data_IF_179182130458
#
_entry.id   IF_179182130458
#
_cell.length_a   1.000
_cell.length_b   1.000
_cell.length_c   1.000
_cell.angle_alpha   90.00
_cell.angle_beta   90.00
_cell.angle_gamma   90.00
#
_symmetry.space_group_name_H-M   'P 1'
#
loop_
_entity.id
_entity.type
_entity.pdbx_description
1 polymer ?
#
# COMPACT_ATOMS: atom_id res chain seq x y z
N UNK A 1 25.48 -23.89 17.71
CA UNK A 1 24.23 -22.43 17.26
C UNK A 1 23.87 -22.78 15.36
N UNK A 2 24.72 -22.57 14.78
CA UNK A 2 24.80 -22.69 13.38
C UNK A 2 24.07 -23.38 12.73
N UNK A 3 24.28 -24.27 12.66
CA UNK A 3 23.11 -25.74 12.53
C UNK A 3 21.92 -26.16 13.14
N UNK A 4 21.43 -25.17 14.07
CA UNK A 4 20.26 -25.00 14.85
C UNK A 4 19.39 -24.09 14.12
N UNK A 5 19.81 -22.58 13.79
CA UNK A 5 19.42 -21.79 12.77
C UNK A 5 19.28 -22.18 11.69
N UNK A 6 20.24 -22.64 10.85
CA UNK A 6 19.91 -23.53 9.34
C UNK A 6 18.87 -24.27 9.28
N UNK A 7 18.40 -25.20 10.37
CA UNK A 7 17.35 -26.21 10.39
C UNK A 7 16.15 -25.38 10.74
N UNK A 8 15.86 -24.15 11.71
CA UNK A 8 14.56 -23.72 11.52
C UNK A 8 14.37 -22.57 10.94
N UNK A 9 15.89 -22.23 10.30
CA UNK A 9 15.13 -21.47 8.51
C UNK A 9 14.50 -22.52 7.68
N UNK A 10 15.22 -23.53 6.92
CA UNK A 10 14.47 -24.14 6.21
C UNK A 10 12.94 -25.29 7.14
N UNK A 11 13.09 -25.27 8.09
CA UNK A 11 11.59 -25.33 8.63
C UNK A 11 10.21 -24.58 8.10
N UNK A 12 10.70 -23.20 8.64
CA UNK A 12 9.95 -22.10 7.75
C UNK A 12 9.66 -22.11 6.55
N UNK A 13 10.60 -22.43 5.45
CA UNK A 13 10.43 -22.22 4.02
C UNK A 13 9.74 -23.65 3.86
N UNK A 14 9.61 -24.95 4.23
CA UNK A 14 9.00 -25.84 4.43
C UNK A 14 7.52 -25.59 4.58
N UNK A 15 7.22 -24.72 5.58
CA UNK A 15 6.04 -24.61 6.26
C UNK A 15 4.76 -23.27 5.64
N UNK A 16 6.05 -22.45 5.08
CA UNK A 16 5.39 -21.79 4.30
C UNK A 16 5.02 -22.04 2.95
N UNK A 17 5.74 -22.68 2.24
CA UNK A 17 5.74 -23.11 0.77
C UNK A 17 6.21 -21.54 -0.46
N UNK A 18 6.89 -20.67 0.55
CA UNK A 18 7.31 -19.59 -0.09
C UNK A 18 8.97 -19.90 -0.46
N UNK A 19 9.43 -19.81 -1.70
CA UNK A 19 11.02 -19.82 -2.07
C UNK A 19 11.63 -18.44 -2.14
N UNK A 20 12.09 -18.53 -1.30
CA UNK A 20 12.94 -16.80 -0.87
C UNK A 20 14.02 -16.87 -1.84
N UNK A 21 14.53 -15.53 -2.59
CA UNK A 21 15.42 -15.09 -3.22
C UNK A 21 16.96 -15.77 -2.68
N UNK A 22 17.74 -16.17 -3.47
CA UNK A 22 19.35 -16.46 -2.40
C UNK A 22 20.41 -15.82 -2.91
N UNK A 23 19.88 -15.09 -3.90
CA UNK A 23 21.00 -14.43 -4.83
C UNK A 23 21.14 -12.53 -4.27
N UNK A 24 21.29 -11.94 -3.03
CA UNK A 24 20.90 -10.87 -2.41
C UNK A 24 22.80 -10.39 -2.04
N UNK A 25 22.42 -8.97 -1.90
CA UNK A 25 23.77 -8.37 -1.54
C UNK A 25 23.30 -7.95 -0.03
N UNK A 26 24.86 -7.67 1.12
CA UNK A 26 24.68 -7.86 2.31
C UNK A 26 23.64 -6.91 3.03
N UNK A 27 23.44 -5.97 2.36
CA UNK A 27 22.35 -5.19 2.52
C UNK A 27 20.86 -5.31 2.83
N UNK A 28 20.75 -6.34 1.78
CA UNK A 28 19.12 -7.43 1.74
C UNK A 28 18.71 -8.26 2.31
N UNK A 29 18.04 -8.28 3.31
CA UNK A 29 17.47 -9.44 3.30
C UNK A 29 16.62 -10.33 2.36
N UNK A 30 17.22 -11.94 2.36
CA UNK A 30 16.68 -12.25 1.49
C UNK A 30 15.10 -12.80 2.23
N UNK A 31 14.69 -12.61 3.06
CA UNK A 31 13.48 -13.13 3.43
C UNK A 31 12.16 -11.96 2.84
N UNK A 32 12.49 -10.88 2.44
CA UNK A 32 11.88 -9.74 1.89
C UNK A 32 11.78 -10.21 -0.06
N UNK A 33 12.15 -10.87 -0.50
CA UNK A 33 11.99 -11.40 -1.98
C UNK A 33 11.71 -12.87 -1.78
N UNK A 34 10.10 -13.09 -2.58
CA UNK A 34 10.03 -14.46 -3.15
C UNK A 34 10.36 -14.75 -4.41
N UNK A 35 10.48 -15.38 -4.65
CA UNK A 35 10.45 -15.93 -6.47
C UNK A 35 8.59 -16.50 -6.73
N UNK A 36 7.86 -15.55 -7.38
CA UNK A 36 7.03 -16.25 -8.04
C UNK A 36 6.68 -17.54 -9.35
N UNK A 37 7.81 -17.65 -9.92
CA UNK A 37 7.74 -18.86 -11.15
C UNK A 37 9.30 -18.82 -10.73
N UNK A 38 9.13 -20.59 -12.06
CA UNK A 38 10.87 -20.76 -11.95
C UNK A 38 11.07 -20.51 -13.22
N UNK A 39 10.76 -19.02 -13.59
CA UNK A 39 11.76 -18.52 -15.00
C UNK A 39 13.19 -19.11 -15.26
N UNK A 40 13.13 -18.93 -16.20
CA UNK A 40 15.01 -19.32 -16.15
C UNK A 40 15.41 -17.78 -16.61
N UNK A 41 16.52 -17.72 -16.25
CA UNK A 41 17.33 -16.09 -17.29
C UNK A 41 17.77 -16.64 -18.37
N UNK A 42 17.30 -15.70 -19.49
CA UNK A 42 17.48 -15.97 -21.15
C UNK A 42 18.68 -15.59 -21.12
N UNK A 43 19.63 -16.30 -21.93
CA UNK A 43 20.60 -16.13 -22.59
C UNK A 43 20.64 -14.27 -23.33
N UNK A 44 19.49 -13.77 -23.55
CA UNK A 44 19.88 -12.85 -25.05
C UNK A 44 18.87 -11.43 -24.27
N UNK A 45 18.88 -11.85 -22.62
CA UNK A 45 17.94 -10.69 -21.74
C UNK A 45 19.00 -9.61 -21.98
N UNK A 46 18.03 -8.24 -22.42
CA UNK A 46 19.03 -7.14 -22.26
C UNK A 46 18.44 -5.92 -21.21
N UNK A 47 17.60 -6.15 -20.41
CA UNK A 47 17.29 -5.31 -19.22
C UNK A 47 16.76 -6.33 -18.08
N UNK A 48 16.65 -5.64 -16.89
CA UNK A 48 15.59 -5.76 -15.63
C UNK A 48 14.25 -4.81 -15.72
N UNK A 49 13.40 -5.35 -15.09
CA UNK A 49 11.99 -4.82 -15.28
C UNK A 49 11.92 -4.46 -13.88
N UNK A 50 11.65 -3.44 -13.56
CA UNK A 50 10.60 -3.10 -11.93
C UNK A 50 9.23 -3.40 -12.43
N UNK A 51 8.18 -3.65 -12.03
CA UNK A 51 7.12 -3.38 -12.25
C UNK A 51 6.70 -2.67 -10.66
N UNK A 52 6.65 -1.30 -10.63
CA UNK A 52 6.00 -0.38 -9.54
C UNK A 52 4.62 -0.70 -9.65
N UNK A 53 3.75 -1.34 -8.49
CA UNK A 53 2.57 -1.27 -8.08
C UNK A 53 1.69 -0.46 -6.94
N UNK A 54 2.44 -0.52 -6.08
CA UNK A 54 2.02 -0.02 -4.38
C UNK A 54 2.78 0.84 -3.99
N UNK A 55 4.41 0.64 -4.33
CA UNK A 55 5.05 1.19 -3.67
C UNK A 55 5.44 2.50 -4.59
N UNK A 56 4.94 3.35 -4.61
CA UNK A 56 5.27 4.35 -5.76
C UNK A 56 6.47 5.86 -5.52
N UNK A 57 7.20 5.28 -5.28
CA UNK A 57 8.70 5.98 -4.66
C UNK A 57 9.61 5.88 -5.19
N UNK A 58 11.08 6.73 -5.93
CA UNK A 58 12.28 6.00 -6.14
C UNK A 58 13.80 6.01 -4.58
N UNK A 59 12.90 6.56 -3.78
CA UNK A 59 13.61 6.35 -2.35
C UNK A 59 13.13 5.43 -1.70
N UNK A 60 14.36 4.86 -0.95
CA UNK A 60 13.97 4.02 0.34
C UNK A 60 12.89 2.52 -0.06
N UNK A 61 12.89 1.97 -1.34
CA UNK A 61 12.45 1.38 -2.04
C UNK A 61 12.95 -0.24 -2.19
N UNK A 62 12.83 -1.13 -1.51
CA UNK A 62 13.77 -2.04 -1.16
C UNK A 62 13.25 -3.12 -2.57
N UNK A 63 12.01 -3.24 -3.30
CA UNK A 63 12.38 -3.43 -4.57
C UNK A 63 13.01 -3.19 -5.89
N UNK A 64 13.05 -1.37 -5.90
CA UNK A 64 13.76 -0.88 -6.72
C UNK A 64 15.10 -1.16 -6.51
N UNK A 65 15.62 -1.44 -5.27
CA UNK A 65 17.22 -1.22 -4.79
C UNK A 65 17.48 -2.72 -5.50
N UNK A 66 16.41 -3.73 -5.20
CA UNK A 66 16.80 -5.10 -5.18
C UNK A 66 17.08 -5.65 -7.26
N UNK A 67 16.26 -4.60 -7.79
CA UNK A 67 16.25 -4.75 -9.24
C UNK A 67 17.30 -3.98 -9.29
N UNK A 68 17.51 -2.65 -8.99
CA UNK A 68 18.90 -2.58 -9.30
C UNK A 68 20.35 -3.26 -9.25
N UNK A 69 19.82 -3.79 -8.03
CA UNK A 69 21.31 -5.09 -8.29
C UNK A 69 21.23 -5.82 -9.02
N UNK A 70 20.41 -6.16 -9.12
CA UNK A 70 20.30 -7.93 -10.51
C UNK A 70 20.69 -6.85 -11.70
N UNK A 71 20.08 -5.69 -12.44
CA UNK A 71 20.23 -5.00 -13.20
C UNK A 71 22.28 -4.71 -13.54
N UNK A 72 22.72 -3.90 -12.04
CA UNK A 72 24.11 -4.09 -11.85
C UNK A 72 25.04 -5.25 -12.09
N UNK A 73 24.04 -6.60 -11.52
CA UNK A 73 25.05 -7.84 -12.11
C UNK A 73 24.88 -8.08 -13.05
N UNK A 74 24.02 -8.13 -13.76
CA UNK A 74 23.60 -8.56 -15.02
C UNK A 74 24.13 -7.94 -16.50
N UNK A 75 24.62 -6.67 -15.80
CA UNK A 75 25.52 -5.28 -16.45
C UNK A 75 23.98 -4.71 -17.57
N UNK A 76 22.82 -4.82 -17.13
CA UNK A 76 22.16 -4.73 -18.08
C UNK A 76 21.36 -3.02 -17.18
N UNK A 77 20.83 -2.83 -18.15
CA UNK A 77 19.76 -1.46 -17.87
C UNK A 77 18.71 -2.03 -17.01
N UNK A 78 18.38 -0.93 -15.96
CA UNK A 78 17.31 -1.09 -15.36
C UNK A 78 16.14 -0.37 -15.78
N UNK A 79 14.74 -0.68 -16.17
CA UNK A 79 13.42 -0.31 -16.43
C UNK A 79 12.36 -0.45 -15.50
N UNK A 80 11.80 1.17 -15.23
CA UNK A 80 10.51 1.10 -13.77
C UNK A 80 9.50 1.02 -15.51
N UNK A 81 8.54 -0.09 -14.85
CA UNK A 81 6.90 0.08 -15.06
C UNK A 81 6.26 0.69 -14.41
N UNK A 82 5.08 1.47 -14.59
CA UNK A 82 3.88 1.80 -14.19
C UNK A 82 2.70 1.48 -14.99
N UNK A 83 1.70 0.51 -14.26
CA UNK A 83 0.37 0.26 -15.05
C UNK A 83 -0.46 1.56 -14.39
N UNK A 84 -1.29 2.54 -15.02
CA UNK A 84 -2.33 2.93 -14.35
C UNK A 84 -3.35 1.89 -13.79
N UNK A 85 -4.33 2.41 -13.10
CA UNK A 85 -5.32 1.48 -12.66
C UNK A 85 -7.01 1.48 -13.58
N UNK A 86 -7.15 0.64 -14.14
CA UNK A 86 -8.23 0.38 -15.13
C UNK A 86 -9.09 1.47 -15.02
N UNK A 87 -10.35 2.26 -15.76
CA UNK A 87 -11.31 3.04 -14.95
C UNK A 87 -12.23 1.91 -14.84
N UNK A 88 -13.18 1.84 -14.00
CA UNK A 88 -14.13 1.09 -13.94
C UNK A 88 -15.07 0.95 -15.25
N UNK A 89 -15.47 -0.47 -15.52
CA UNK A 89 -16.37 -0.84 -16.27
C UNK A 89 -17.61 -0.08 -16.41
N UNK A 90 -18.38 0.69 -17.43
CA UNK A 90 -19.21 1.17 -17.89
C UNK A 90 -20.65 0.51 -17.80
N UNK A 91 -20.59 -0.70 -17.62
CA UNK A 91 -21.52 -1.69 -18.05
C UNK A 91 -22.68 -1.85 -16.67
N UNK A 92 -22.13 -1.54 -15.57
CA UNK A 92 -22.44 -2.14 -14.27
C UNK A 92 -23.69 -0.80 -13.91
N UNK A 93 -25.18 -0.93 -14.14
CA UNK A 93 -26.00 -0.29 -13.85
C UNK A 93 -25.46 -0.27 -12.22
N UNK A 94 -25.29 1.45 -11.86
CA UNK A 94 -25.39 1.57 -10.30
C UNK A 94 -26.70 1.91 -9.80
N UNK A 95 -26.90 0.62 -9.05
CA UNK A 95 -28.02 0.61 -8.12
C UNK A 95 -28.10 1.96 -7.18
N UNK A 96 -28.77 2.87 -6.94
CA UNK A 96 -28.26 3.91 -6.25
C UNK A 96 -28.47 3.74 -4.70
N UNK A 97 -29.59 2.62 -4.71
CA UNK A 97 -29.30 1.67 -3.17
C UNK A 97 -28.30 0.70 -2.76
N UNK A 98 -27.44 0.40 -3.22
CA UNK A 98 -26.43 -0.71 -3.28
C UNK A 98 -25.10 -0.34 -3.42
N UNK A 99 -24.38 0.19 -2.57
CA UNK A 99 -22.82 0.53 -2.55
C UNK A 99 -22.27 -0.45 -3.85
N UNK A 100 -21.24 0.13 -4.87
CA UNK A 100 -20.97 -0.53 -5.53
C UNK A 100 -19.76 -1.07 -5.39
N UNK A 101 -19.45 -2.05 -5.58
CA UNK A 101 -17.86 -3.04 -5.62
C UNK A 101 -17.20 -1.82 -5.96
N UNK A 102 -16.24 -2.28 -5.46
CA UNK A 102 -14.71 -1.37 -5.11
C UNK A 102 -13.79 -1.68 -6.70
N UNK A 103 -14.29 -2.55 -7.26
CA UNK A 103 -13.72 -2.65 -8.44
C UNK A 103 -14.78 -1.74 -10.12
N UNK A 104 -15.74 -1.17 -9.62
CA UNK A 104 -16.64 -0.41 -10.03
C UNK A 104 -17.15 1.03 -9.76
N UNK A 105 -16.18 1.48 -8.77
CA UNK A 105 -15.79 2.70 -8.20
C UNK A 105 -15.08 3.32 -9.05
N UNK A 106 -15.34 4.56 -9.61
CA UNK A 106 -14.72 5.52 -10.01
C UNK A 106 -13.66 6.10 -9.00
N UNK A 107 -12.29 6.49 -9.24
CA UNK A 107 -11.25 6.70 -8.49
C UNK A 107 -11.66 8.21 -8.49
N UNK A 108 -11.74 8.52 -7.37
CA UNK A 108 -11.64 10.40 -6.79
C UNK A 108 -10.85 11.21 -7.12
N UNK A 109 -11.29 12.21 -7.74
CA UNK A 109 -9.92 13.17 -8.45
C UNK A 109 -8.98 13.19 -7.26
N UNK A 110 -9.38 13.74 -6.06
CA UNK A 110 -8.46 13.30 -4.76
C UNK A 110 -7.25 12.56 -5.05
N UNK A 111 -7.23 11.17 -4.75
CA UNK A 111 -6.59 10.29 -5.35
C UNK A 111 -5.83 10.10 -6.64
N UNK A 112 -6.78 10.49 -7.61
CA UNK A 112 -6.01 10.23 -8.96
C UNK A 112 -4.92 11.40 -9.24
N UNK A 113 -4.73 12.77 -8.66
CA UNK A 113 -3.97 13.46 -8.23
C UNK A 113 -3.32 13.40 -7.51
N UNK A 114 -3.30 13.25 -6.79
CA UNK A 114 -2.02 12.73 -5.40
C UNK A 114 -1.47 11.48 -6.19
N UNK A 115 -2.12 10.24 -6.79
CA UNK A 115 -0.97 9.29 -7.34
C UNK A 115 -0.35 9.68 -8.69
N UNK A 116 -0.92 10.48 -9.29
CA UNK A 116 -0.23 11.31 -10.44
C UNK A 116 0.77 12.12 -10.24
N UNK A 117 0.47 12.73 -9.33
CA UNK A 117 2.12 13.78 -8.95
C UNK A 117 2.82 12.97 -8.44
N UNK A 118 2.71 11.91 -7.34
CA UNK A 118 3.58 11.38 -6.98
C UNK A 118 4.39 10.45 -8.42
N UNK A 119 3.55 9.88 -8.96
CA UNK A 119 4.08 9.44 -10.33
C UNK A 119 5.09 10.35 -10.94
N UNK A 120 4.95 11.74 -11.07
CA UNK A 120 5.51 12.73 -11.76
C UNK A 120 6.81 13.44 -10.98
N UNK A 121 6.72 12.77 -9.31
CA UNK A 121 8.17 12.83 -8.87
C UNK A 121 9.06 11.98 -8.65
N UNK A 122 8.42 10.76 -9.02
CA UNK A 122 9.38 9.42 -9.31
C UNK A 122 9.79 9.84 -10.34
N UNK A 123 9.04 9.97 -11.83
CA UNK A 123 9.64 9.91 -12.89
C UNK A 123 10.49 11.33 -13.22
N UNK A 124 10.69 12.13 -12.29
CA UNK A 124 11.86 13.10 -12.30
C UNK A 124 12.92 12.71 -11.88
N UNK A 125 13.08 11.72 -10.49
CA UNK A 125 14.06 11.48 -9.59
C UNK A 125 14.90 10.35 -10.44
N UNK A 126 13.89 9.21 -11.09
CA UNK A 126 14.24 8.15 -11.76
C UNK A 126 15.26 8.68 -12.86
N UNK A 127 14.59 9.57 -14.12
CA UNK A 127 15.17 10.55 -15.04
C UNK A 127 16.86 10.89 -14.80
N UNK A 128 16.82 11.64 -13.23
CA UNK A 128 18.29 11.82 -12.77
C UNK A 128 19.51 10.86 -12.79
N UNK A 129 18.86 9.92 -12.48
CA UNK A 129 19.49 8.39 -12.31
C UNK A 129 19.51 7.31 -14.03
N UNK A 130 19.03 8.23 -14.60
CA UNK A 130 19.82 7.37 -16.32
C UNK A 130 18.45 6.10 -16.19
N UNK A 131 17.62 6.13 -15.49
CA UNK A 131 16.39 4.90 -15.28
C UNK A 131 15.34 5.20 -15.66
N UNK A 132 14.86 4.64 -17.21
CA UNK A 132 13.36 4.81 -17.86
C UNK A 132 12.27 4.65 -16.90
N UNK A 133 11.52 5.27 -17.27
CA UNK A 133 10.13 5.31 -16.42
C UNK A 133 8.95 4.97 -17.27
N UNK A 134 8.28 3.81 -17.62
CA UNK A 134 7.06 3.75 -18.34
C UNK A 134 6.09 3.69 -17.67
N UNK A 135 4.91 4.40 -17.83
CA UNK A 135 3.54 4.39 -17.91
C UNK A 135 2.45 3.89 -19.00
N UNK A 136 1.88 3.01 -18.45
CA UNK A 136 1.13 2.31 -19.14
C UNK A 136 -0.74 2.76 -19.01
N UNK A 137 -1.49 2.90 -19.99
CA UNK A 137 -2.98 2.72 -19.92
C UNK A 137 -3.49 1.41 -20.54
N UNK A 138 -3.85 0.67 -19.69
CA UNK A 138 -4.79 -0.73 -20.35
C UNK A 138 -5.86 -0.42 -21.02
N UNK A 139 -6.04 0.08 -22.45
CA UNK A 139 -7.05 0.51 -23.01
C UNK A 139 -7.58 -1.18 -23.79
N UNK A 140 -8.80 -1.81 -22.85
CA UNK A 140 -9.22 -2.88 -22.99
C UNK A 140 -8.60 -4.24 -23.49
N UNK A 141 -7.22 -3.85 -22.77
CA UNK A 141 -6.14 -5.16 -22.49
C UNK A 141 -6.14 -5.04 -20.54
N UNK A 142 -5.95 -6.95 -20.65
CA UNK A 142 -5.94 -7.16 -19.20
C UNK A 142 -4.24 -6.86 -18.74
N UNK A 143 -4.12 -6.10 -17.72
CA UNK A 143 -3.37 -5.76 -16.79
C UNK A 143 -2.25 -6.45 -17.07
N UNK A 144 -2.11 -7.47 -16.14
CA UNK A 144 -1.10 -9.00 -16.71
C UNK A 144 -0.66 -9.10 -17.94
N UNK A 145 -1.90 -9.15 -18.94
CA UNK A 145 -1.06 -9.27 -20.57
C UNK A 145 -0.30 -8.37 -20.95
N UNK A 146 -0.82 -6.80 -20.73
CA UNK A 146 0.19 -5.77 -20.86
C UNK A 146 1.53 -5.47 -20.23
N UNK A 147 1.76 -6.26 -19.29
CA UNK A 147 2.88 -6.45 -18.58
C UNK A 147 3.49 -7.19 -19.41
N UNK A 148 3.01 -8.54 -19.55
CA UNK A 148 3.59 -9.43 -20.05
C UNK A 148 4.00 -9.29 -21.74
N UNK A 149 3.39 -8.75 -22.42
CA UNK A 149 3.59 -7.43 -23.92
C UNK A 149 5.20 -6.84 -23.21
N UNK A 150 4.82 -6.14 -22.20
CA UNK A 150 6.21 -5.15 -21.91
C UNK A 150 7.54 -5.61 -22.18
N UNK A 151 7.30 -6.60 -21.17
CA UNK A 151 8.46 -7.73 -20.93
C UNK A 151 9.12 -8.26 -21.60
N UNK A 152 8.10 -8.95 -22.44
CA UNK A 152 8.72 -9.40 -24.14
C UNK A 152 9.20 -8.65 -25.06
N UNK A 153 8.77 -7.39 -25.49
CA UNK A 153 8.89 -5.93 -26.00
C UNK A 153 10.51 -5.61 -25.82
N UNK A 154 10.71 -5.87 -24.43
CA UNK A 154 11.77 -5.11 -24.06
C UNK A 154 12.69 -6.25 -23.60
N UNK A 155 12.93 -7.39 -23.58
CA UNK A 155 13.53 -8.86 -23.92
C UNK A 155 13.92 -8.45 -22.23
N UNK A 156 13.27 -8.70 -21.17
CA UNK A 156 13.63 -8.70 -19.87
C UNK A 156 14.09 -9.40 -19.68
N UNK A 157 15.33 -9.68 -19.15
CA UNK A 157 15.83 -10.93 -18.37
C UNK A 157 15.05 -11.56 -17.13
N UNK A 158 14.46 -10.28 -16.14
CA UNK A 158 14.10 -10.51 -14.53
C UNK A 158 12.87 -9.30 -14.97
N UNK A 159 11.88 -9.65 -14.15
CA UNK A 159 11.17 -8.84 -13.89
C UNK A 159 10.80 -8.96 -12.00
N UNK A 160 11.04 -7.87 -11.51
CA UNK A 160 10.44 -7.49 -10.01
C UNK A 160 9.55 -6.30 -9.22
N UNK A 161 8.88 -6.85 -8.89
CA UNK A 161 7.36 -5.97 -8.38
C UNK A 161 7.73 -6.46 -6.89
N UNK A 162 6.67 -5.25 -6.62
CA UNK A 162 6.15 -4.84 -5.08
C UNK A 162 5.01 -5.50 -4.62
N UNK A 163 5.59 -5.74 -3.44
CA UNK A 163 4.20 -6.92 -2.66
C UNK A 163 2.72 -5.77 -2.84
N UNK A 164 1.62 -6.26 -2.91
CA UNK A 164 0.76 -5.96 -2.97
C UNK A 164 -0.48 -7.02 -2.29
N UNK A 165 -1.50 -7.14 -1.30
CA UNK A 165 -2.12 -8.18 -0.75
C UNK A 165 -3.80 -8.33 -1.74
N UNK A 166 -3.79 -7.27 -2.35
CA UNK A 166 -5.22 -6.80 -2.61
C UNK A 166 -5.62 -7.99 -3.86
N UNK A 167 -6.64 -8.68 -3.75
CA UNK A 167 -7.27 -9.75 -4.70
C UNK A 167 -6.91 -9.39 -6.18
N UNK A 168 -6.98 -7.94 -6.50
CA UNK A 168 -6.93 -7.75 -8.27
C UNK A 168 -5.59 -7.84 -8.74
N UNK A 169 -4.35 -7.35 -7.52
CA UNK A 169 -3.33 -7.49 -7.81
C UNK A 169 -2.68 -8.94 -7.73
N UNK A 170 -3.14 -9.77 -6.80
CA UNK A 170 -2.43 -11.42 -6.79
C UNK A 170 -3.26 -11.76 -8.00
N UNK A 171 -4.83 -11.82 -8.41
CA UNK A 171 -4.70 -12.34 -9.94
C UNK A 171 -3.92 -11.59 -10.81
N UNK A 172 -2.95 -10.58 -10.69
CA UNK A 172 -2.66 -10.04 -11.87
C UNK A 172 -1.07 -10.83 -11.90
N UNK A 173 -0.31 -11.18 -10.69
CA UNK A 173 0.70 -11.88 -10.42
C UNK A 173 0.44 -13.14 -10.92
N UNK A 174 -0.50 -14.01 -10.52
CA UNK A 174 -0.96 -15.33 -10.96
C UNK A 174 -0.47 -15.43 -12.21
N UNK A 175 -1.40 -14.55 -13.19
CA UNK A 175 -1.60 -14.60 -14.47
C UNK A 175 0.07 -14.51 -15.30
N UNK A 176 1.00 -13.56 -14.75
CA UNK A 176 1.98 -13.26 -14.65
C UNK A 176 3.31 -14.02 -14.68
N UNK A 177 2.99 -14.97 -13.88
CA UNK A 177 3.66 -16.56 -13.34
C UNK A 177 3.82 -16.91 -14.53
N UNK A 178 3.04 -17.18 -15.67
CA UNK A 178 3.57 -17.90 -17.00
C UNK A 178 4.59 -17.39 -17.74
N UNK A 179 5.03 -16.02 -17.64
CA UNK A 179 6.13 -15.84 -18.36
C UNK A 179 7.14 -16.83 -18.13
N UNK A 180 8.19 -16.91 -19.28
CA UNK A 180 9.39 -17.77 -18.57
C UNK A 180 10.76 -16.88 -17.84
N UNK A 181 10.59 -15.82 -18.34
CA UNK A 181 11.94 -15.34 -17.26
C UNK A 181 11.30 -15.00 -15.58
N UNK A 182 12.20 -15.18 -14.79
CA UNK A 182 12.07 -15.09 -13.15
C UNK A 182 11.31 -13.90 -12.93
N UNK A 183 9.60 -13.98 -12.25
CA UNK A 183 9.55 -12.66 -11.55
C UNK A 183 9.92 -12.76 -10.05
N UNK A 184 10.19 -11.86 -9.64
CA UNK A 184 10.29 -11.66 -8.27
C UNK A 184 9.74 -11.15 -7.36
N UNK A 185 8.87 -11.13 -6.39
CA UNK A 185 7.98 -10.53 -5.82
C UNK A 185 8.77 -9.58 -4.82
N UNK A 186 8.90 -8.73 -3.80
CA UNK A 186 9.81 -7.73 -2.90
C UNK A 186 8.91 -7.11 -2.09
N UNK A 187 8.33 -7.57 -1.04
CA UNK A 187 8.04 -6.71 -0.10
C UNK A 187 8.74 -5.28 0.75
N UNK A 188 8.26 -4.37 -0.02
CA UNK A 188 8.87 -2.97 -0.13
C UNK A 188 7.89 -2.04 1.26
N UNK A 189 6.96 -2.54 1.32
CA UNK A 189 5.81 -1.76 1.74
C UNK A 189 5.62 -1.95 3.53
N UNK A 190 6.37 -3.30 3.95
CA UNK A 190 6.03 -3.86 5.47
C UNK A 190 7.48 -3.25 6.28
N UNK A 191 7.81 -3.31 7.42
CA UNK A 191 9.51 -3.39 7.75
C UNK A 191 9.84 -4.76 7.69
N UNK A 192 8.80 -5.35 8.55
CA UNK A 192 8.94 -6.93 8.07
C UNK A 192 8.22 -7.41 7.35
N UNK A 193 8.51 -8.44 6.23
CA UNK A 193 8.12 -8.61 5.05
C UNK A 193 6.63 -9.54 5.63
N UNK A 194 5.47 -9.60 5.24
CA UNK A 194 4.27 -10.16 5.73
C UNK A 194 4.34 -11.56 5.96
N UNK A 195 4.98 -12.45 4.90
CA UNK A 195 4.94 -13.70 4.97
C UNK A 195 5.73 -14.16 5.99
N UNK A 196 6.79 -13.52 6.32
CA UNK A 196 7.86 -13.88 7.35
C UNK A 196 7.59 -13.48 9.07
N UNK A 197 6.99 -12.50 9.11
CA UNK A 197 6.28 -11.91 10.25
C UNK A 197 5.25 -12.60 11.02
N UNK A 198 4.08 -13.90 9.92
CA UNK A 198 3.48 -14.57 10.59
C UNK A 198 3.26 -15.82 9.95
N UNK A 199 2.96 -17.29 9.81
CA UNK A 199 2.73 -17.50 8.83
C UNK A 199 0.62 -18.04 8.46
N UNK A 200 0.54 -17.59 9.69
CA UNK A 200 -1.10 -16.95 9.55
C UNK A 200 -1.84 -16.02 9.88
N UNK A 201 -2.56 -15.81 9.43
CA UNK A 201 -4.11 -14.66 10.43
C UNK A 201 -3.75 -14.76 11.77
N UNK A 202 -3.33 -13.22 11.91
CA UNK A 202 -3.20 -12.81 13.74
C UNK A 202 -4.69 -12.36 14.52
N UNK A 203 -5.10 -12.85 14.84
CA UNK A 203 -6.00 -12.44 15.41
C UNK A 203 -6.13 -10.90 15.88
N UNK A 204 -4.88 -10.46 16.26
CA UNK A 204 -4.75 -8.47 16.77
C UNK A 204 -3.54 -8.73 16.94
N UNK A 205 -3.27 -7.09 17.57
CA UNK A 205 -2.05 -6.77 17.90
C UNK A 205 -0.96 -7.52 19.13
N UNK A 206 -1.96 -7.81 20.05
CA UNK A 206 -1.44 -8.85 21.23
C UNK A 206 -0.51 -9.78 20.20
N UNK A 207 -1.10 -10.98 19.22
CA UNK A 207 -0.70 -11.87 19.08
C UNK A 207 0.79 -11.34 17.74
N UNK A 208 0.84 -10.50 17.24
CA UNK A 208 1.59 -10.06 16.38
C UNK A 208 3.02 -9.17 16.62
N UNK A 209 2.54 -8.60 17.79
CA UNK A 209 3.39 -7.35 18.60
C UNK A 209 4.68 -8.14 18.65
N UNK A 210 4.94 -9.29 19.71
CA UNK A 210 5.89 -10.12 19.90
C UNK A 210 6.54 -10.64 18.84
N UNK A 211 6.02 -11.22 17.41
CA UNK A 211 6.70 -11.38 16.66
C UNK A 211 7.22 -10.61 15.94
N UNK A 212 6.60 -9.25 15.57
CA UNK A 212 7.21 -8.27 14.62
C UNK A 212 9.04 -7.56 15.53
N UNK A 213 8.36 -7.64 16.78
CA UNK A 213 9.51 -7.28 18.01
C UNK A 213 11.04 -7.90 18.06
N UNK A 214 10.59 -9.04 17.74
CA UNK A 214 11.56 -9.79 17.46
C UNK A 214 12.65 -9.95 16.25
N UNK A 215 11.36 -9.95 15.27
CA UNK A 215 12.21 -9.66 13.59
C UNK A 215 13.28 -7.97 13.57
N UNK A 216 12.70 -6.72 14.39
CA UNK A 216 12.77 -5.74 14.04
C UNK A 216 14.19 -5.13 13.99
N UNK A 217 15.36 -5.71 14.97
CA UNK A 217 16.65 -5.59 14.82
C UNK A 217 17.18 -5.98 13.20
N UNK A 218 16.22 -6.91 12.79
CA UNK A 218 16.96 -7.18 11.79
C UNK A 218 16.47 -6.76 10.06
N UNK A 219 15.40 -6.37 10.14
CA UNK A 219 14.70 -5.47 9.30
C UNK A 219 14.47 -4.01 9.42
N UNK A 220 14.51 -2.96 10.67
CA UNK A 220 14.70 -2.25 10.60
C UNK A 220 15.73 -1.73 10.38
N UNK A 221 16.54 -1.15 9.20
CA UNK A 221 17.53 -1.22 9.20
C UNK A 221 17.48 0.04 7.90
N UNK A 222 18.68 0.76 8.01
CA UNK A 222 19.00 2.52 7.07
C UNK A 222 18.92 1.29 5.63
N UNK A 223 18.70 2.49 4.55
CA UNK A 223 18.21 2.08 2.87
C UNK A 223 19.90 2.40 2.36
N UNK A 224 20.10 1.80 1.17
CA UNK A 224 21.18 1.98 0.66
C UNK A 224 20.50 3.28 -0.33
N UNK A 225 21.48 3.97 -1.09
CA UNK A 225 21.23 5.35 -1.61
C UNK A 225 20.86 4.21 -3.31
N UNK A 226 20.25 4.52 -4.00
CA UNK A 226 19.85 4.21 -5.48
C UNK A 226 20.89 4.72 -6.21
N UNK A 227 21.48 3.36 -6.89
CA UNK A 227 22.82 3.99 -7.72
C UNK A 227 22.22 4.34 -10.06
N UNK A 228 23.01 5.06 -9.98
CA UNK A 228 22.16 4.98 -11.61
C UNK A 228 22.49 4.19 -12.70
N UNK A 229 21.84 4.28 -13.28
CA UNK A 229 22.03 3.34 -14.68
C UNK A 229 23.69 3.49 -14.95
N UNK A 230 24.56 2.93 -15.81
CA UNK A 230 25.30 2.85 -16.19
C UNK A 230 25.66 3.35 -17.54
N UNK A 231 25.02 2.77 -18.49
CA UNK A 231 24.39 3.11 -19.87
C UNK A 231 23.04 4.40 -19.80
N UNK A 232 23.36 5.47 -20.76
CA UNK A 232 22.65 6.04 -20.89
C UNK A 232 21.38 5.21 -21.83
N UNK A 233 20.13 5.64 -21.19
CA UNK A 233 18.57 5.28 -21.69
C UNK A 233 17.89 6.10 -22.02
N UNK A 234 17.12 5.65 -23.68
CA UNK A 234 16.24 7.32 -23.57
C UNK A 234 14.86 6.74 -23.02
N UNK A 235 14.78 8.27 -21.94
CA UNK A 235 13.16 7.89 -21.33
C UNK A 235 12.46 8.75 -22.02
N UNK A 236 11.50 7.71 -21.88
CA UNK A 236 9.77 8.38 -22.48
C UNK A 236 9.59 9.26 -22.05
N UNK A 237 8.81 9.95 -22.92
CA UNK A 237 8.17 11.38 -22.95
C UNK A 237 6.84 10.89 -22.46
N UNK A 238 6.03 11.06 -21.08
CA UNK A 238 4.90 10.62 -20.89
C UNK A 238 3.89 11.68 -20.66
N UNK A 239 3.03 11.55 -21.33
CA UNK A 239 2.16 12.80 -21.51
C UNK A 239 1.11 12.53 -20.59
N UNK A 240 1.28 13.41 -19.37
CA UNK A 240 0.99 13.41 -17.66
C UNK A 240 -1.09 13.98 -18.11
N UNK A 241 -1.23 14.73 -19.42
CA UNK A 241 -2.92 14.90 -19.73
C UNK A 241 -3.50 13.66 -20.43
N UNK A 242 -2.77 13.14 -20.43
CA UNK A 242 -3.58 11.97 -21.88
C UNK A 242 -3.48 10.76 -20.15
N UNK A 243 -2.67 10.64 -19.37
CA UNK A 243 -2.77 9.78 -17.63
C UNK A 243 -4.13 10.14 -16.95
N UNK A 244 -4.06 11.71 -17.00
CA UNK A 244 -5.24 11.92 -16.17
C UNK A 244 -6.47 12.45 -16.92
N UNK A 245 -6.67 12.34 -17.83
CA UNK A 245 -7.93 12.25 -19.25
C UNK A 245 -8.13 10.77 -18.89
N UNK A 246 -7.53 9.68 -18.74
CA UNK A 246 -7.53 8.11 -18.74
C UNK A 246 -7.81 7.67 -17.24
N UNK A 247 -8.07 8.09 -16.59
CA UNK A 247 -8.63 7.67 -15.20
C UNK A 247 -9.92 8.28 -15.12
N UNK A 248 -10.71 9.06 -15.59
CA UNK A 248 -11.82 9.14 -15.55
C UNK A 248 -12.67 9.26 -14.03
N UNK A 249 -11.78 10.58 -13.69
CA UNK A 249 -11.88 10.56 -11.88
C UNK A 249 -13.58 11.05 -11.60
N UNK A 250 -13.67 10.71 -10.23
CA UNK A 250 -14.84 11.34 -10.07
C UNK A 250 -14.70 12.90 -9.49
N UNK A 251 -14.95 13.42 -9.52
CA UNK A 251 -14.71 14.62 -9.53
C UNK A 251 -15.93 15.47 -8.30
N UNK A 252 -16.47 14.85 -8.13
CA UNK A 252 -17.96 15.11 -6.65
C UNK A 252 -16.63 16.17 -4.96
N UNK A 253 -15.27 15.04 -5.31
CA UNK A 253 -14.53 15.12 -4.08
C UNK A 253 -13.36 16.13 -4.79
N UNK A 254 -13.22 17.30 -4.19
CA UNK A 254 -11.77 17.83 -4.42
C UNK A 254 -10.83 17.70 -4.67
N UNK A 255 -9.50 18.18 -5.01
CA UNK A 255 -8.15 17.29 -5.11
C UNK A 255 -7.90 18.64 -4.08
N UNK A 256 -6.37 17.66 -3.13
CA UNK A 256 -6.36 18.25 -1.74
C UNK A 256 -4.68 19.03 -1.80
N UNK A 257 -3.94 18.74 -3.17
CA UNK A 257 -2.30 18.64 -3.64
C UNK A 257 -2.11 20.13 -3.19
N UNK A 258 -2.54 20.86 -3.12
CA UNK A 258 -2.33 22.24 -2.47
C UNK A 258 -2.19 22.39 -1.18
N UNK A 259 -2.85 21.49 0.22
CA UNK A 259 -2.74 21.31 1.51
C UNK A 259 -1.66 20.17 0.94
N UNK A 260 -2.05 19.03 0.71
CA UNK A 260 -0.94 18.04 1.18
C UNK A 260 -0.26 17.73 -0.64
N UNK A 261 0.79 17.91 -0.66
CA UNK A 261 1.45 18.35 -1.79
C UNK A 261 1.93 16.38 -1.99
N UNK A 262 1.90 16.37 -3.63
CA UNK A 262 2.61 14.64 -3.11
C UNK A 262 4.38 14.53 -3.67
N UNK A 263 4.57 13.28 -3.42
CA UNK A 263 5.65 12.88 -3.23
C UNK A 263 6.58 12.66 -2.00
N UNK A 264 7.84 12.18 -2.36
CA UNK A 264 8.52 12.19 -0.99
C UNK A 264 8.78 13.19 -0.35
N UNK A 265 9.95 13.80 -0.89
CA UNK A 265 10.27 15.38 -0.66
C UNK A 265 8.94 15.73 0.82
N UNK A 266 7.66 16.24 -0.07
CA UNK A 266 6.88 16.89 0.47
C UNK A 266 6.51 16.15 2.11
N UNK A 267 5.96 15.00 1.37
CA UNK A 267 6.01 13.51 2.67
C UNK A 267 7.10 14.04 3.70
N UNK A 268 8.30 13.91 3.60
CA UNK A 268 9.51 14.00 4.55
C UNK A 268 9.25 15.69 5.30
N UNK A 269 8.84 17.08 4.98
CA UNK A 269 8.65 17.94 5.16
C UNK A 269 7.77 17.98 6.31
N UNK A 270 6.55 17.09 5.92
CA UNK A 270 5.54 16.87 7.05
C UNK A 270 5.63 16.35 8.04
N UNK A 271 6.74 15.46 7.66
CA UNK A 271 7.12 14.32 8.60
C UNK A 271 8.03 14.66 9.66
N UNK A 272 9.16 16.14 9.07
CA UNK A 272 9.61 17.03 10.27
C UNK A 272 9.12 17.45 11.22
N UNK A 273 8.04 18.61 9.83
CA UNK A 273 7.39 19.36 11.54
C UNK A 273 6.62 18.52 12.61
N UNK A 274 6.09 17.00 12.14
CA UNK A 274 5.52 16.18 12.95
C UNK A 274 6.62 15.94 14.14
N UNK A 275 7.98 15.95 13.59
CA UNK A 275 8.58 15.25 14.83
C UNK A 275 8.79 16.62 15.65
N UNK A 276 8.61 17.73 14.98
CA UNK A 276 8.94 19.25 16.18
C UNK A 276 8.16 19.58 16.96
N UNK A 277 6.76 19.32 16.47
CA UNK A 277 5.53 19.86 17.03
C UNK A 277 4.82 18.49 17.66
N UNK A 278 4.49 17.45 16.82
CA UNK A 278 3.42 16.76 17.20
C UNK A 278 4.10 15.72 18.07
N UNK A 279 5.02 14.99 17.74
CA UNK A 279 6.12 13.83 18.42
C UNK A 279 5.85 13.68 20.07
N UNK A 280 6.26 14.85 20.57
CA UNK A 280 6.02 15.07 22.11
C UNK A 280 4.74 14.95 22.68
N UNK A 281 3.88 14.96 22.46
CA UNK A 281 2.50 15.18 23.04
C UNK A 281 1.91 14.03 21.89
N UNK A 282 2.24 13.04 21.50
CA UNK A 282 1.94 12.23 20.51
C UNK A 282 0.85 11.00 21.50
N UNK A 283 1.45 10.31 22.28
CA UNK A 283 1.30 9.73 23.01
C UNK A 283 -0.01 10.22 24.09
N UNK A 284 -0.26 11.31 24.74
CA UNK A 284 -1.26 11.87 25.29
C UNK A 284 -2.54 12.42 24.38
N UNK A 285 -2.21 13.46 23.49
CA UNK A 285 -3.46 14.15 22.87
C UNK A 285 -3.80 13.33 21.57
N UNK A 286 -3.34 12.02 20.79
CA UNK A 286 -3.58 11.43 19.19
C UNK A 286 -5.03 10.85 19.18
N UNK A 287 -5.11 10.97 20.36
CA UNK A 287 -7.01 10.42 20.60
C UNK A 287 -7.61 11.39 20.56
N UNK A 288 -7.56 12.58 20.32
CA UNK A 288 -8.14 13.87 20.86
C UNK A 288 -8.46 14.59 19.88
N UNK A 289 -9.65 14.77 18.82
CA UNK A 289 -9.75 15.38 17.50
C UNK A 289 -9.54 16.95 17.62
N UNK A 290 -9.87 17.39 18.71
CA UNK A 290 -9.15 19.20 19.04
C UNK A 290 -7.68 18.92 18.94
N UNK A 291 -6.88 18.68 18.97
CA UNK A 291 -5.74 18.58 18.82
C UNK A 291 -4.72 18.05 17.84
N UNK A 292 -5.73 18.01 16.20
CA UNK A 292 -5.18 17.66 15.19
C UNK A 292 -3.85 17.95 14.66
N UNK A 293 -2.95 19.08 15.20
CA UNK A 293 -1.70 18.84 14.81
C UNK A 293 -0.96 18.20 15.47
N UNK A 294 -1.31 17.17 16.59
CA UNK A 294 -0.22 16.24 17.15
C UNK A 294 -0.04 15.04 16.11
N UNK A 295 -1.55 14.65 14.89
CA UNK A 295 -1.10 13.98 13.98
C UNK A 295 -0.09 13.80 13.38
N UNK A 296 0.70 13.01 12.59
CA UNK A 296 1.61 13.22 11.92
C UNK A 296 1.39 13.47 10.15
N UNK A 297 -0.37 12.79 10.23
CA UNK A 297 -0.72 13.17 8.96
C UNK A 297 -0.17 12.31 7.66
N UNK A 298 0.92 11.58 7.61
CA UNK A 298 1.11 10.51 6.49
C UNK A 298 0.68 9.86 6.44
N UNK A 299 -0.76 9.35 6.64
CA UNK A 299 -1.76 8.46 6.01
C UNK A 299 -2.23 8.42 4.30
N UNK A 300 -1.96 9.86 3.82
CA UNK A 300 -1.88 9.64 2.06
C UNK A 300 -0.49 9.06 1.92
N UNK A 301 0.31 9.39 2.28
CA UNK A 301 1.72 9.72 1.66
C UNK A 301 2.17 7.57 1.48
N UNK A 302 1.55 7.41 2.90
CA UNK A 302 1.98 5.42 3.20
C UNK A 302 1.28 4.91 2.05
N UNK A 303 -0.42 5.50 1.90
CA UNK A 303 -1.01 4.80 1.19
C UNK A 303 -0.64 4.31 -0.21
N UNK A 304 -0.67 5.80 -0.93
CA UNK A 304 -0.21 5.97 -2.14
C UNK A 304 1.60 5.31 -2.39
N UNK A 305 2.17 5.11 -1.35
CA UNK A 305 3.68 4.21 -1.31
C UNK A 305 4.39 5.60 -1.72
N UNK A 306 4.22 6.56 -1.44
CA UNK A 306 5.04 7.66 -1.76
C UNK A 306 6.37 7.97 -0.42
N UNK A 307 6.16 7.46 0.65
CA UNK A 307 6.91 7.53 2.02
C UNK A 307 6.93 5.86 2.11
N UNK A 308 8.11 5.39 2.46
CA UNK A 308 8.23 4.48 3.03
C UNK A 308 7.83 4.81 4.69
N UNK A 309 7.68 3.65 5.15
CA UNK A 309 7.16 3.62 6.56
C UNK A 309 8.42 2.98 7.48
N UNK A 310 8.81 2.72 6.75
CA UNK A 310 10.31 1.79 7.81
C UNK A 310 11.63 3.11 7.73
N UNK A 311 11.46 4.41 6.79
CA UNK A 311 12.14 5.60 7.16
C UNK A 311 11.72 6.37 7.88
N UNK A 312 10.28 6.26 8.40
CA UNK A 312 9.50 7.32 9.31
C UNK A 312 9.89 6.52 10.81
N UNK A 313 9.73 4.82 10.63
CA UNK A 313 10.12 4.95 12.05
C UNK A 313 11.56 4.60 12.30
N UNK A 314 12.77 4.49 11.32
CA UNK A 314 13.79 4.46 11.53
C UNK A 314 13.94 6.05 12.32
N UNK A 315 13.53 7.24 11.30
CA UNK A 315 14.20 8.83 11.94
C UNK A 315 13.76 8.63 13.58
N UNK A 316 12.30 8.49 13.54
CA UNK A 316 12.05 8.49 15.23
C UNK A 316 12.98 7.61 16.26
N UNK A 317 13.03 6.38 16.27
CA UNK A 317 14.18 5.92 16.41
C UNK A 317 15.46 6.57 16.71
N UNK A 318 15.90 7.00 15.79
CA UNK A 318 16.57 7.78 15.87
C UNK A 318 17.23 9.20 16.71
N UNK A 319 16.34 10.06 16.64
CA UNK A 319 15.77 11.01 17.61
C UNK A 319 16.17 10.85 18.79
N UNK A 320 15.81 9.91 19.80
CA UNK A 320 16.53 9.71 21.02
C UNK A 320 15.44 10.73 22.06
N UNK A 321 14.57 11.16 21.17
CA UNK A 321 13.56 12.07 22.15
C UNK A 321 12.18 11.81 22.37
N UNK A 322 11.83 12.08 23.09
CA UNK A 322 9.87 12.01 23.47
C UNK A 322 9.86 10.03 23.59
N UNK A 323 10.41 10.03 24.40
CA UNK A 323 9.83 8.28 24.06
C UNK A 323 8.81 7.79 24.15
N UNK A 324 8.14 8.39 25.00
CA UNK A 324 6.21 7.60 25.08
C UNK A 324 5.43 7.71 23.81
N UNK A 325 5.94 9.08 23.10
CA UNK A 325 5.35 9.61 21.77
C UNK A 325 6.23 8.51 21.08
N UNK A 326 7.55 8.52 20.88
CA UNK A 326 8.02 7.60 19.74
C UNK A 326 7.48 6.16 19.79
N UNK A 327 7.03 5.46 21.57
CA UNK A 327 6.49 4.03 21.70
C UNK A 327 5.48 4.15 20.93
N UNK A 328 4.54 5.04 20.92
CA UNK A 328 2.77 5.16 20.68
C UNK A 328 2.70 5.38 19.04
N UNK A 329 4.43 5.65 18.49
CA UNK A 329 3.84 6.16 16.94
C UNK A 329 4.65 4.84 16.21
N UNK A 330 5.62 4.26 17.05
CA UNK A 330 6.03 2.73 16.20
C UNK A 330 4.66 1.88 16.54
N UNK A 331 4.47 2.07 17.41
CA UNK A 331 3.06 1.00 17.69
C UNK A 331 1.97 0.96 16.59
N UNK A 332 1.87 2.36 16.29
CA UNK A 332 0.58 2.11 15.35
C UNK A 332 0.57 1.88 13.96
N UNK A 333 2.15 2.74 13.58
CA UNK A 333 2.68 2.23 12.03
C UNK A 333 3.48 1.09 11.90
N UNK A 334 3.97 0.14 13.15
CA UNK A 334 4.03 -0.81 12.35
C UNK A 334 3.45 -2.08 13.20
N UNK A 335 3.27 -2.23 14.02
CA UNK A 335 1.89 -2.99 14.88
C UNK A 335 0.59 -3.20 14.19
N UNK A 336 0.05 -2.00 14.00
CA UNK A 336 -1.87 -1.73 13.98
C UNK A 336 -1.80 -2.06 12.20
N UNK A 337 -0.23 -0.98 11.66
CA UNK A 337 -0.73 -0.97 10.09
C UNK A 337 -0.21 -2.62 9.75
N UNK A 338 0.95 -3.17 10.18
CA UNK A 338 1.29 -4.43 9.60
C UNK A 338 0.24 -5.31 10.26
N UNK A 339 -0.42 -5.43 10.98
CA UNK A 339 -1.81 -6.69 11.30
C UNK A 339 -3.13 -6.42 9.97
N UNK A 340 -2.98 -5.15 9.32
CA UNK A 340 -4.09 -4.90 8.41
C UNK A 340 -3.04 -5.81 7.38
N UNK A 341 -2.26 -5.60 6.62
CA UNK A 341 -1.71 -6.21 5.97
C UNK A 341 -1.95 -8.14 5.77
N UNK A 342 -1.39 -8.30 7.32
CA UNK A 342 -1.22 -9.32 7.74
C UNK A 342 -2.95 -10.25 7.31
N UNK A 343 -3.47 -9.32 7.80
CA UNK A 343 -5.62 -9.86 7.73
C UNK A 343 -5.48 -9.55 6.18
N UNK A 344 -5.39 -8.72 4.98
CA UNK A 344 -5.82 -9.21 3.72
C UNK A 344 -5.31 -10.36 3.34
N UNK A 345 -3.43 -10.03 3.71
CA UNK A 345 -2.67 -11.54 2.66
C UNK A 345 -3.38 -12.94 3.23
N UNK A 346 -3.58 -13.44 4.27
CA UNK A 346 -4.45 -14.51 5.11
C UNK A 346 -5.87 -14.39 4.82
N UNK A 347 -7.05 -14.17 4.05
CA UNK A 347 -7.92 -13.68 4.12
C UNK A 347 -8.48 -12.96 2.90
N UNK A 348 -7.90 -13.37 1.69
CA UNK A 348 -7.30 -12.82 0.10
C UNK A 348 -9.04 -12.70 -0.29
N UNK A 349 -10.28 -13.94 0.43
CA UNK A 349 -11.35 -13.98 -0.83
C UNK A 349 -12.49 -13.03 -0.18
N UNK A 350 -12.05 -12.51 1.38
CA UNK A 350 -13.06 -12.30 2.26
C UNK A 350 -12.95 -10.97 2.68
N UNK A 351 -11.86 -10.58 3.04
CA UNK A 351 -11.49 -8.98 3.81
C UNK A 351 -12.00 -7.82 3.68
N UNK A 352 -12.78 -7.94 2.40
CA UNK A 352 -13.74 -6.62 2.16
C UNK A 352 -15.49 -6.87 2.34
N UNK A 353 -15.73 -8.50 3.31
CA UNK A 353 -16.97 -9.17 3.33
C UNK A 353 -17.03 -9.70 4.98
N UNK A 354 -18.03 -9.50 5.45
CA UNK A 354 -18.71 -9.98 6.53
C UNK A 354 -17.92 -11.35 6.72
N UNK A 355 -17.93 -11.74 6.14
CA UNK A 355 -17.29 -13.28 6.44
C UNK A 355 -15.09 -13.38 6.55
N UNK A 356 -14.91 -11.79 6.53
CA UNK A 356 -13.75 -11.68 6.82
C UNK A 356 -13.96 -11.24 8.33
N UNK A 357 -14.74 -11.23 8.79
CA UNK A 357 -14.98 -10.75 10.61
C UNK A 357 -14.96 -12.21 11.34
N UNK A 358 -14.35 -11.67 12.05
CA UNK A 358 -14.33 -13.30 13.27
C UNK A 358 -15.95 -13.57 13.84
N UNK A 359 -16.41 -15.12 13.59
CA UNK A 359 -17.22 -15.66 13.80
C UNK A 359 -18.03 -15.26 14.55
N UNK A 360 -17.72 -14.85 15.86
CA UNK A 360 -18.67 -14.36 17.02
C UNK A 360 -19.18 -13.07 16.93
N UNK A 361 -18.32 -12.06 15.78
CA UNK A 361 -18.56 -11.00 15.51
C UNK A 361 -19.93 -10.97 14.51
N UNK A 362 -19.93 -11.86 13.52
CA UNK A 362 -20.93 -12.71 12.44
C UNK A 362 -22.22 -12.80 13.17
N UNK A 363 -21.87 -14.03 14.05
CA UNK A 363 -22.83 -14.57 14.79
C UNK A 363 -24.19 -13.24 15.64
N UNK A 364 -23.17 -12.27 16.06
CA UNK A 364 -23.91 -11.26 16.88
C UNK A 364 -24.43 -10.07 16.06
N UNK A 365 -23.66 -9.85 14.81
CA UNK A 365 -24.82 -9.17 14.11
C UNK A 365 -25.53 -10.02 13.40
N UNK A 366 -25.65 -11.22 12.73
CA UNK A 366 -26.56 -11.70 12.29
C UNK A 366 -27.82 -12.04 13.50
N UNK A 367 -27.76 -12.19 14.88
CA UNK A 367 -28.59 -12.23 15.73
C UNK A 367 -29.43 -10.68 15.76
N UNK A 368 -28.89 -9.82 15.07
CA UNK A 368 -28.97 -8.38 16.06
C UNK A 368 -29.68 -7.64 14.06
N UNK A 369 -29.69 -8.12 13.31
CA UNK A 369 -29.72 -8.09 12.23
C UNK A 369 -31.17 -7.31 12.04
N UNK A 370 -32.26 -8.04 12.52
CA UNK A 370 -33.99 -7.30 12.54
C UNK A 370 -34.21 -6.94 13.66
N UNK A 371 -33.27 -5.98 14.77
CA UNK A 371 -33.27 -5.75 15.97
C UNK A 371 -34.32 -4.31 15.46
N UNK A 372 -35.21 -3.62 15.60
CA UNK A 372 -35.79 -2.08 15.47
C UNK A 372 -35.23 -1.63 15.53
N UNK A 373 -34.77 -0.33 14.75
CA UNK A 373 -34.02 0.91 14.40
C UNK A 373 -34.72 2.06 14.93
N UNK A 374 -34.54 3.12 15.61
CA UNK A 374 -34.84 4.34 15.62
C UNK A 374 -34.78 4.98 14.59
N UNK A 375 -33.39 5.34 13.63
CA UNK A 375 -33.32 5.61 12.17
C UNK A 375 -32.68 4.66 11.53
N UNK A 376 -33.46 4.65 10.28
CA UNK A 376 -32.57 4.33 9.06
C UNK A 376 -32.22 5.06 7.94
N UNK A 377 -31.59 5.27 7.45
CA UNK A 377 -30.82 5.82 6.21
C UNK A 377 -30.20 5.23 4.93
N UNK A 378 -30.34 5.71 4.17
CA UNK A 378 -29.77 5.61 2.24
C UNK A 378 -28.53 5.92 2.43
N UNK A 379 -27.71 5.04 1.39
CA UNK A 379 -25.94 5.29 1.19
C UNK A 379 -26.23 7.11 1.14
N UNK A 380 -26.50 7.27 -0.13
CA UNK A 380 -26.62 8.43 -0.23
C UNK A 380 -27.10 9.42 1.07
N UNK A 381 -27.78 9.42 2.04
CA UNK A 381 -28.00 10.17 3.13
C UNK A 381 -26.91 10.50 4.02
N UNK A 382 -26.15 8.93 4.01
CA UNK A 382 -24.87 9.21 4.77
C UNK A 382 -23.93 9.68 4.40
N UNK A 383 -23.72 9.32 3.05
CA UNK A 383 -22.33 10.03 2.23
C UNK A 383 -22.25 11.76 2.26
N UNK A 384 -23.67 12.24 2.11
CA UNK A 384 -24.06 13.69 2.39
C UNK A 384 -24.56 14.31 3.48
N UNK A 385 -23.94 13.40 4.78
CA UNK A 385 -24.04 14.55 5.64
C UNK A 385 -25.69 14.78 6.56
N UNK A 386 -26.35 13.83 5.68
CA UNK A 386 -28.20 13.62 5.48
C UNK A 386 -28.81 13.33 6.95
N UNK A 387 -28.00 13.51 7.96
CA UNK A 387 -28.40 12.25 9.35
C UNK A 387 -29.09 13.07 10.05
N UNK A 388 -29.65 12.46 11.37
CA UNK A 388 -30.03 13.66 12.37
C UNK A 388 -28.86 13.28 14.01
N UNK A 389 -27.56 13.14 13.31
CA UNK A 389 -26.37 12.95 13.71
C UNK A 389 -25.64 14.28 13.62
N UNK A 390 -25.63 15.12 14.01
CA UNK A 390 -24.26 16.40 13.96
C UNK A 390 -23.12 16.00 13.70
N UNK A 391 -22.35 15.02 14.65
CA UNK A 391 -21.23 14.73 14.92
C UNK A 391 -20.94 13.89 13.47
N UNK A 392 -21.83 12.56 13.05
CA UNK A 392 -21.54 11.95 11.88
C UNK A 392 -21.65 13.06 10.41
N UNK A 393 -22.77 13.78 10.28
CA UNK A 393 -22.71 14.98 9.58
C UNK A 393 -21.57 15.82 9.22
N UNK A 394 -21.03 16.39 10.51
CA UNK A 394 -20.30 17.24 10.72
C UNK A 394 -18.22 16.62 10.39
N UNK A 395 -18.87 15.36 10.65
CA UNK A 395 -17.32 14.57 10.25
C UNK A 395 -17.27 13.70 8.30
N UNK A 396 -18.33 13.95 8.06
CA UNK A 396 -19.09 13.75 6.52
C UNK A 396 -18.31 14.21 6.00
N UNK A 397 -19.00 16.12 6.00
CA UNK A 397 -18.38 16.93 5.61
C UNK A 397 -16.52 17.49 5.34
N UNK A 398 -16.19 17.30 6.65
CA UNK A 398 -14.53 17.03 6.73
C UNK A 398 -14.17 16.61 5.65
N UNK A 399 -14.53 15.09 5.98
CA UNK A 399 -13.87 13.96 5.08
C UNK A 399 -13.87 14.71 3.70
N UNK A 400 -14.55 14.87 3.17
CA UNK A 400 -15.30 15.35 1.79
C UNK A 400 -14.86 16.43 1.49
N UNK A 401 -14.42 17.78 2.19
CA UNK A 401 -13.87 18.94 1.67
C UNK A 401 -12.41 19.00 2.24
N UNK A 402 -11.54 18.42 3.02
CA UNK A 402 -10.73 18.58 3.69
C UNK A 402 -9.80 17.19 3.47
N UNK A 403 -10.16 15.81 2.71
CA UNK A 403 -9.73 14.94 2.93
C UNK A 403 -9.30 14.14 4.12
N UNK A 404 -9.31 14.34 5.04
CA UNK A 404 -8.65 13.75 6.40
C UNK A 404 -9.68 13.82 7.25
N UNK A 405 -9.90 12.48 8.23
CA UNK A 405 -10.55 12.14 9.03
C UNK A 405 -10.16 11.92 10.69
N UNK A 406 -10.17 12.30 11.72
CA UNK A 406 -9.44 12.17 13.07
C UNK A 406 -9.77 10.24 13.28
N UNK A 407 -9.10 9.35 13.34
CA UNK A 407 -9.08 8.42 13.90
C UNK A 407 -10.03 7.61 14.86
N UNK A 408 -10.14 8.68 15.78
CA UNK A 408 -11.32 8.63 16.40
C UNK A 408 -12.61 8.86 16.35
N UNK A 409 -12.93 9.60 15.45
CA UNK A 409 -14.20 10.39 14.77
C UNK A 409 -14.63 8.95 13.56
N UNK A 410 -13.52 8.41 13.16
CA UNK A 410 -13.69 7.84 12.07
C UNK A 410 -14.28 6.44 12.62
N UNK A 411 -13.49 6.29 14.32
CA UNK A 411 -13.96 4.28 14.60
C UNK A 411 -15.86 4.91 15.26
N UNK A 412 -16.36 6.36 15.89
CA UNK A 412 -17.59 6.53 15.89
C UNK A 412 -18.67 6.27 14.55
N UNK A 413 -18.06 6.77 13.53
CA UNK A 413 -18.79 6.94 12.64
C UNK A 413 -18.69 5.37 11.89
N UNK A 414 -18.27 4.45 12.35
CA UNK A 414 -18.38 3.07 12.22
C UNK A 414 -19.27 2.30 12.84
N UNK A 415 -19.10 2.47 14.22
CA UNK A 415 -20.15 2.08 14.85
C UNK A 415 -21.44 2.23 14.91
N UNK A 416 -21.65 4.07 14.79
CA UNK A 416 -23.08 4.44 13.80
C UNK A 416 -23.49 4.04 12.98
N UNK A 417 -22.84 3.61 12.01
CA UNK A 417 -22.79 2.21 10.16
C UNK A 417 -23.45 1.49 10.81
N UNK A 418 -22.85 0.18 11.90
CA UNK A 418 -23.40 -0.73 12.77
C UNK A 418 -24.91 -0.75 13.04
N UNK A 419 -25.07 0.21 14.15
CA UNK A 419 -26.42 0.85 15.02
C UNK A 419 -26.71 0.93 14.10
N UNK A 420 -27.23 1.69 12.69
CA UNK A 420 -28.50 2.51 11.45
C UNK A 420 -28.41 1.26 10.40
N UNK A 421 -28.22 0.17 10.40
CA UNK A 421 -28.02 -0.90 9.76
C UNK A 421 -27.80 -0.61 8.38
N UNK A 422 -27.01 -0.07 7.93
CA UNK A 422 -26.37 -0.05 6.37
C UNK A 422 -25.48 -0.66 6.75
N UNK A 423 -25.56 -1.61 5.87
CA UNK A 423 -24.54 -3.07 5.50
C UNK A 423 -23.24 -2.43 5.90
N UNK A 424 -22.18 -3.49 6.43
CA UNK A 424 -21.20 -4.13 5.99
C UNK A 424 -20.14 -3.64 5.24
N UNK A 425 -20.64 -2.92 4.09
CA UNK A 425 -19.77 -2.72 2.57
C UNK A 425 -19.19 -0.84 2.63
N UNK A 426 -19.64 -0.39 3.50
CA UNK A 426 -19.15 0.77 3.90
C UNK A 426 -18.37 0.97 4.59
N UNK A 427 -18.12 -0.14 5.85
CA UNK A 427 -17.22 -0.19 6.78
C UNK A 427 -16.10 -0.54 6.12
N UNK A 428 -15.78 -1.10 5.28
CA UNK A 428 -14.65 -1.86 5.02
C UNK A 428 -13.90 -0.83 3.65
N UNK A 429 -14.47 -0.47 3.33
CA UNK A 429 -14.25 0.64 1.98
C UNK A 429 -13.32 1.78 2.87
N UNK A 430 -13.90 2.66 3.85
CA UNK A 430 -13.07 3.28 4.81
C UNK A 430 -12.04 2.84 5.49
N UNK A 431 -11.84 1.42 5.89
CA UNK A 431 -10.44 0.72 6.09
C UNK A 431 -9.54 0.73 5.32
N UNK A 432 -9.43 0.61 4.21
CA UNK A 432 -8.81 0.15 3.50
C UNK A 432 -7.96 1.65 2.21
N UNK A 433 -8.60 2.79 2.77
CA UNK A 433 -8.55 4.18 1.56
C UNK A 433 -7.18 4.89 2.67
N UNK A 434 -6.76 3.99 3.21
CA UNK A 434 -6.15 5.08 4.35
C UNK A 434 -4.32 4.40 4.61
#
# INVERSE_FOLDING_TARGET
MAKKASRAKKQVEEESGVEFVTDVPSWFRRERGRILNKGNLPESGECVVYWMIRDVRSVDNWALLYARHLAAKYNQPLMVLYVLPPPPSTTETVDEDVPPLQTSQKMTLRHGDFLLGGLQCVHKELNSLNIPMHVLQPDNVEVAQMVQDFITNQKASTCVVDYSPLRHVVGWLEQLTSVKIPVIQVDAHNIVPVWHASSKREVGARTLRPKLHKLLPDFLTDFPTLSPNTNKSSTPNINWGECHSYLQMDTSVPSINEICPPGNEAAMNQFTSFLSKGLSKFDELRNDPNYRHVCSNMSPYINHGQVSFQRLAWEVKHLRKHPLGTAAFLEEGIVRRELSDNYVHYTPNDYDTLQGAAQWAQDSLELHSTDEREYLYTTRQLQRGETHDDLWNASQHQLVQEGTLHGFVRTHQIQKNTFWNIFYRILLQHFFLM
#
